data_IF_276156228501
#
_entry.id   IF_276156228501
#
_cell.length_a   1.000
_cell.length_b   1.000
_cell.length_c   1.000
_cell.angle_alpha   90.00
_cell.angle_beta   90.00
_cell.angle_gamma   90.00
#
_symmetry.space_group_name_H-M   'P 1'
#
loop_
_entity.id
_entity.type
_entity.pdbx_description
1 polymer ?
2 non-polymer ?
3 non-polymer ?
4 water ?
#
# COMPACT_ATOMS: atom_id res chain seq x y z
N UNK A 45 -12.60 -28.22 5.06
CA UNK A 45 -12.48 -29.53 4.45
C UNK A 45 -11.01 -29.82 4.14
N UNK A 46 -10.64 -31.09 4.25
CA UNK A 46 -9.29 -31.52 3.93
C UNK A 46 -8.29 -31.16 5.02
N UNK A 47 -7.04 -31.61 4.84
CA UNK A 47 -6.08 -31.57 5.95
C UNK A 47 -5.87 -30.20 6.57
N UNK A 52 3.17 -20.13 7.88
CA UNK A 52 2.78 -20.36 9.28
C UNK A 52 3.72 -19.75 10.33
N UNK A 53 4.87 -20.37 10.59
CA UNK A 53 5.76 -19.85 11.63
C UNK A 53 6.84 -19.01 10.98
N UNK A 54 6.99 -17.76 11.47
CA UNK A 54 8.02 -16.86 10.96
C UNK A 54 8.88 -16.40 12.12
N UNK A 55 10.12 -16.87 12.09
CA UNK A 55 11.15 -16.45 13.00
C UNK A 55 12.32 -15.95 12.17
N UNK A 56 12.81 -14.76 12.49
CA UNK A 56 13.86 -14.18 11.67
C UNK A 56 15.19 -14.90 11.88
N UNK A 57 15.85 -15.27 10.77
CA UNK A 57 17.19 -15.79 10.76
C UNK A 57 17.98 -15.04 9.69
N UNK A 58 19.32 -15.08 9.74
CA UNK A 58 20.09 -14.27 8.77
C UNK A 58 19.95 -14.84 7.37
N UNK A 59 19.58 -13.98 6.44
CA UNK A 59 19.33 -14.40 5.06
C UNK A 59 20.66 -14.46 4.32
N UNK A 60 20.99 -15.59 3.71
CA UNK A 60 22.31 -15.72 3.06
C UNK A 60 22.39 -14.93 1.77
N UNK A 61 23.63 -14.72 1.34
CA UNK A 61 23.89 -14.09 0.06
C UNK A 61 23.23 -14.89 -1.06
N UNK A 62 22.60 -14.19 -2.02
CA UNK A 62 21.88 -14.90 -3.08
C UNK A 62 22.83 -15.76 -3.92
N UNK A 63 24.11 -15.44 -3.93
CA UNK A 63 25.06 -16.24 -4.71
C UNK A 63 25.28 -17.63 -4.13
N UNK A 64 24.85 -17.88 -2.90
CA UNK A 64 24.98 -19.19 -2.29
C UNK A 64 23.86 -20.14 -2.70
N UNK A 65 22.87 -19.67 -3.47
CA UNK A 65 21.70 -20.47 -3.77
C UNK A 65 21.64 -20.96 -5.21
N UNK A 66 21.15 -22.18 -5.37
CA UNK A 66 20.58 -22.58 -6.66
C UNK A 66 19.39 -21.69 -7.01
N UNK A 67 19.22 -21.40 -8.29
CA UNK A 67 18.14 -20.51 -8.71
C UNK A 67 16.78 -21.04 -8.23
N UNK A 68 16.57 -22.35 -8.33
CA UNK A 68 15.31 -22.94 -7.89
C UNK A 68 15.10 -22.80 -6.38
N UNK A 69 16.13 -22.45 -5.61
CA UNK A 69 15.96 -22.34 -4.16
C UNK A 69 15.83 -20.89 -3.69
N UNK A 70 15.72 -19.95 -4.62
CA UNK A 70 15.48 -18.56 -4.27
C UNK A 70 14.01 -18.40 -3.90
N UNK A 71 13.74 -18.02 -2.65
CA UNK A 71 12.37 -17.86 -2.13
C UNK A 71 12.17 -16.42 -1.70
N UNK A 72 11.57 -15.61 -2.57
CA UNK A 72 11.31 -14.21 -2.25
C UNK A 72 10.00 -13.97 -1.51
N UNK A 73 9.36 -15.04 -1.00
CA UNK A 73 8.22 -14.81 -0.10
C UNK A 73 8.66 -14.54 1.33
N UNK A 74 9.95 -14.66 1.62
CA UNK A 74 10.46 -14.46 2.98
C UNK A 74 10.18 -13.03 3.46
N UNK A 75 9.45 -12.84 4.56
CA UNK A 75 9.03 -11.49 4.96
C UNK A 75 10.12 -10.67 5.64
N UNK A 76 11.34 -11.20 5.77
CA UNK A 76 12.46 -10.44 6.31
C UNK A 76 13.41 -9.94 5.24
N UNK A 77 13.11 -10.19 3.95
CA UNK A 77 14.02 -9.78 2.88
C UNK A 77 14.15 -8.26 2.79
N UNK A 78 13.06 -7.51 3.01
CA UNK A 78 13.15 -6.06 2.97
C UNK A 78 13.91 -5.55 4.17
N UNK A 79 13.54 -6.03 5.36
CA UNK A 79 14.23 -5.63 6.59
C UNK A 79 15.74 -5.83 6.48
N UNK A 80 16.18 -6.98 5.97
CA UNK A 80 17.60 -7.26 5.97
C UNK A 80 18.37 -6.65 4.80
N UNK A 81 17.68 -5.97 3.89
CA UNK A 81 18.38 -5.36 2.78
C UNK A 81 18.97 -6.38 1.86
N UNK A 82 18.32 -7.56 1.77
CA UNK A 82 18.68 -8.57 0.78
C UNK A 82 17.72 -8.57 -0.39
N UNK A 83 16.61 -7.84 -0.28
CA UNK A 83 15.60 -7.90 -1.34
C UNK A 83 16.15 -7.45 -2.69
N UNK A 84 17.00 -6.43 -2.73
CA UNK A 84 17.46 -5.94 -4.03
C UNK A 84 18.28 -7.01 -4.73
N UNK A 85 19.23 -7.64 -4.04
CA UNK A 85 20.08 -8.62 -4.71
C UNK A 85 19.28 -9.84 -5.13
N UNK A 86 18.30 -10.25 -4.31
CA UNK A 86 17.50 -11.41 -4.65
C UNK A 86 16.68 -11.17 -5.89
N UNK A 87 15.98 -10.00 -5.95
CA UNK A 87 15.22 -9.70 -7.16
C UNK A 87 16.10 -9.46 -8.37
N UNK A 88 17.30 -8.90 -8.20
CA UNK A 88 18.14 -8.73 -9.36
C UNK A 88 18.55 -10.08 -9.95
N UNK A 89 18.88 -11.07 -9.11
CA UNK A 89 19.25 -12.36 -9.68
C UNK A 89 18.08 -12.96 -10.44
N UNK A 90 16.87 -12.82 -9.92
CA UNK A 90 15.68 -13.29 -10.64
C UNK A 90 15.50 -12.54 -11.95
N UNK A 91 15.57 -11.22 -11.93
CA UNK A 91 15.38 -10.47 -13.18
C UNK A 91 16.39 -10.92 -14.22
N UNK A 92 17.62 -11.14 -13.80
CA UNK A 92 18.68 -11.42 -14.75
C UNK A 92 18.60 -12.83 -15.28
N UNK A 93 18.35 -13.83 -14.41
CA UNK A 93 18.55 -15.22 -14.79
C UNK A 93 17.33 -16.11 -14.60
N UNK A 94 16.25 -15.60 -14.02
CA UNK A 94 15.02 -16.38 -13.94
C UNK A 94 13.85 -15.41 -13.80
N UNK A 95 13.59 -14.60 -14.84
CA UNK A 95 12.59 -13.52 -14.69
C UNK A 95 11.17 -14.02 -14.58
N UNK A 96 10.88 -15.27 -14.93
CA UNK A 96 9.61 -15.91 -14.68
C UNK A 96 9.98 -17.20 -13.96
N UNK A 97 9.89 -17.17 -12.63
CA UNK A 97 10.54 -18.15 -11.77
C UNK A 97 9.50 -18.91 -10.97
N UNK A 98 9.64 -20.22 -10.92
CA UNK A 98 8.76 -21.06 -10.12
C UNK A 98 9.43 -21.47 -8.82
N UNK A 99 8.80 -21.15 -7.69
CA UNK A 99 9.25 -21.68 -6.40
C UNK A 99 8.33 -22.81 -5.97
N UNK A 100 8.87 -24.04 -5.97
CA UNK A 100 8.06 -25.21 -5.61
C UNK A 100 7.74 -25.23 -4.12
N UNK A 101 8.60 -24.65 -3.28
CA UNK A 101 8.56 -24.87 -1.83
C UNK A 101 8.56 -23.54 -1.11
N UNK A 102 7.50 -23.24 -0.36
CA UNK A 102 7.51 -22.06 0.49
C UNK A 102 6.46 -22.26 1.59
N UNK A 103 6.50 -21.42 2.63
CA UNK A 103 5.48 -21.54 3.69
C UNK A 103 4.08 -21.26 3.18
N UNK A 104 3.95 -20.61 2.02
CA UNK A 104 2.69 -20.27 1.40
C UNK A 104 2.30 -21.22 0.29
N UNK A 105 3.07 -22.27 0.05
CA UNK A 105 2.84 -23.08 -1.11
C UNK A 105 3.65 -22.59 -2.29
N UNK A 106 3.48 -23.25 -3.43
CA UNK A 106 4.24 -22.88 -4.62
C UNK A 106 3.73 -21.62 -5.30
N UNK A 107 4.63 -20.91 -5.96
CA UNK A 107 4.22 -19.71 -6.66
C UNK A 107 5.27 -19.28 -7.68
N UNK A 108 4.81 -18.62 -8.74
CA UNK A 108 5.68 -17.96 -9.72
C UNK A 108 6.00 -16.53 -9.28
N UNK A 109 7.20 -16.10 -9.60
CA UNK A 109 7.59 -14.70 -9.43
C UNK A 109 7.87 -14.10 -10.79
N UNK A 110 7.21 -12.96 -11.08
CA UNK A 110 7.43 -12.22 -12.32
C UNK A 110 8.10 -10.91 -11.91
N UNK A 111 9.34 -10.70 -12.35
CA UNK A 111 10.20 -9.66 -11.79
C UNK A 111 10.66 -8.55 -12.75
N UNK A 112 10.52 -8.70 -14.07
CA UNK A 112 10.89 -7.61 -14.97
C UNK A 112 9.69 -6.68 -15.18
N UNK A 113 9.98 -5.38 -15.29
CA UNK A 113 8.93 -4.38 -15.52
C UNK A 113 8.02 -4.76 -16.69
N UNK A 114 8.59 -5.13 -17.85
CA UNK A 114 7.75 -5.34 -19.02
C UNK A 114 6.83 -6.53 -18.82
N UNK A 115 7.31 -7.59 -18.14
CA UNK A 115 6.48 -8.77 -17.93
C UNK A 115 5.40 -8.53 -16.87
N UNK A 116 5.69 -7.72 -15.86
CA UNK A 116 4.65 -7.38 -14.88
C UNK A 116 3.54 -6.60 -15.54
N UNK A 117 3.89 -5.66 -16.42
CA UNK A 117 2.87 -4.89 -17.14
C UNK A 117 1.92 -5.82 -17.88
N UNK A 118 2.48 -6.80 -18.58
CA UNK A 118 1.66 -7.75 -19.31
C UNK A 118 0.73 -8.53 -18.37
N UNK A 119 1.26 -9.03 -17.26
CA UNK A 119 0.42 -9.85 -16.37
C UNK A 119 -0.71 -9.01 -15.77
N UNK A 120 -0.40 -7.77 -15.35
CA UNK A 120 -1.38 -6.89 -14.70
C UNK A 120 -2.47 -6.48 -15.67
N UNK A 121 -2.09 -6.21 -16.91
CA UNK A 121 -3.07 -5.74 -17.87
C UNK A 121 -3.92 -6.88 -18.41
N UNK A 122 -3.42 -8.11 -18.31
CA UNK A 122 -4.05 -9.23 -19.01
C UNK A 122 -4.94 -10.04 -18.07
N UNK A 123 -6.04 -9.41 -17.63
CA UNK A 123 -6.96 -10.07 -16.72
C UNK A 123 -7.73 -11.23 -17.38
N UNK A 124 -7.81 -11.30 -18.72
CA UNK A 124 -8.36 -12.49 -19.39
C UNK A 124 -7.49 -13.72 -19.16
N UNK A 125 -6.20 -13.53 -18.91
CA UNK A 125 -5.26 -14.63 -18.69
C UNK A 125 -4.90 -14.85 -17.24
N UNK A 126 -4.90 -13.79 -16.43
CA UNK A 126 -4.37 -13.83 -15.07
C UNK A 126 -5.40 -13.20 -14.15
N UNK A 127 -6.11 -14.05 -13.42
CA UNK A 127 -7.22 -13.61 -12.58
C UNK A 127 -6.74 -12.98 -11.28
N UNK A 128 -7.42 -11.91 -10.85
CA UNK A 128 -7.19 -11.40 -9.49
C UNK A 128 -7.99 -12.16 -8.45
N UNK A 129 -8.83 -13.03 -8.84
CA UNK A 129 -9.67 -13.74 -7.87
C UNK A 129 -8.92 -14.97 -7.33
N UNK A 130 -9.14 -15.38 -6.07
CA UNK A 130 -10.02 -14.80 -5.04
C UNK A 130 -9.28 -13.91 -4.06
N UNK A 131 -7.95 -13.81 -4.14
CA UNK A 131 -7.17 -13.01 -3.21
C UNK A 131 -5.96 -12.48 -3.96
N UNK A 132 -5.42 -11.35 -3.50
CA UNK A 132 -4.26 -10.76 -4.15
C UNK A 132 -3.03 -10.67 -3.26
N UNK A 133 -3.10 -11.17 -2.02
CA UNK A 133 -1.88 -11.39 -1.25
C UNK A 133 -1.35 -12.77 -1.60
N UNK A 134 -0.10 -13.04 -1.25
CA UNK A 134 0.56 -14.26 -1.75
C UNK A 134 -0.07 -15.51 -1.15
N UNK A 135 -0.36 -15.50 0.15
CA UNK A 135 -0.91 -16.62 0.87
C UNK A 135 -2.44 -16.61 0.90
N UNK A 136 -2.99 -16.91 2.06
CA UNK A 136 -4.42 -17.03 2.25
C UNK A 136 -4.81 -16.28 3.51
N UNK A 137 -6.02 -15.71 3.56
CA UNK A 137 -6.50 -15.16 4.82
C UNK A 137 -6.77 -16.31 5.77
N UNK A 138 -6.76 -16.07 7.08
CA UNK A 138 -7.11 -17.16 7.99
C UNK A 138 -8.53 -17.66 7.73
N UNK A 139 -8.81 -18.88 8.20
CA UNK A 139 -10.13 -19.48 8.00
C UNK A 139 -11.18 -18.65 8.75
N UNK A 140 -12.29 -18.36 8.08
CA UNK A 140 -13.32 -17.54 8.67
C UNK A 140 -13.17 -16.05 8.46
N UNK A 141 -12.08 -15.62 7.82
CA UNK A 141 -11.82 -14.19 7.64
C UNK A 141 -11.66 -13.79 6.19
N UNK A 142 -12.02 -14.66 5.25
CA UNK A 142 -12.04 -14.27 3.83
C UNK A 142 -13.13 -13.22 3.59
N UNK A 143 -12.76 -12.09 3.01
CA UNK A 143 -13.70 -11.07 2.56
C UNK A 143 -13.43 -10.78 1.09
N UNK A 144 -14.50 -10.68 0.31
CA UNK A 144 -14.37 -10.34 -1.09
C UNK A 144 -14.21 -8.84 -1.22
N UNK A 145 -13.21 -8.43 -1.97
CA UNK A 145 -12.90 -7.02 -2.20
C UNK A 145 -12.70 -6.89 -3.69
N UNK A 146 -13.06 -5.72 -4.24
CA UNK A 146 -12.97 -5.69 -5.70
C UNK A 146 -11.53 -5.62 -6.23
N UNK A 147 -10.52 -5.36 -5.38
CA UNK A 147 -9.14 -5.50 -5.78
C UNK A 147 -8.82 -6.95 -6.16
N UNK A 148 -9.60 -7.89 -5.66
CA UNK A 148 -9.49 -9.32 -5.94
C UNK A 148 -10.68 -9.83 -6.75
N UNK A 149 -11.15 -9.02 -7.69
CA UNK A 149 -12.22 -9.39 -8.61
C UNK A 149 -11.82 -9.06 -10.03
N UNK A 150 -12.33 -9.86 -11.00
CA UNK A 150 -12.05 -9.54 -12.40
C UNK A 150 -13.21 -8.75 -12.98
N UNK A 151 -13.02 -8.03 -14.10
CA UNK A 151 -14.18 -7.51 -14.84
C UNK A 151 -15.08 -8.65 -15.30
N UNK A 152 -16.38 -8.41 -15.42
CA UNK A 152 -17.05 -7.12 -15.24
C UNK A 152 -17.40 -6.78 -13.82
N UNK A 153 -17.51 -7.76 -12.93
CA UNK A 153 -17.96 -7.42 -11.57
C UNK A 153 -17.01 -6.44 -10.91
N UNK A 154 -15.71 -6.55 -11.16
CA UNK A 154 -14.77 -5.56 -10.61
C UNK A 154 -15.19 -4.15 -10.95
N UNK A 155 -15.61 -3.94 -12.21
CA UNK A 155 -15.87 -2.59 -12.70
C UNK A 155 -17.13 -2.03 -12.06
N UNK A 156 -18.13 -2.89 -11.88
CA UNK A 156 -19.36 -2.50 -11.22
C UNK A 156 -19.06 -2.08 -9.78
N UNK A 157 -18.33 -2.92 -9.06
CA UNK A 157 -18.07 -2.59 -7.66
C UNK A 157 -17.19 -1.36 -7.50
N UNK A 158 -16.15 -1.22 -8.34
CA UNK A 158 -15.34 -0.01 -8.24
C UNK A 158 -16.17 1.22 -8.56
N UNK A 159 -17.09 1.12 -9.51
CA UNK A 159 -17.90 2.29 -9.83
C UNK A 159 -18.74 2.75 -8.65
N UNK A 160 -19.11 1.85 -7.74
CA UNK A 160 -19.95 2.27 -6.62
C UNK A 160 -19.19 3.10 -5.58
N UNK A 161 -17.84 3.04 -5.56
CA UNK A 161 -17.07 3.77 -4.56
C UNK A 161 -16.15 4.82 -5.17
N UNK A 162 -15.96 4.83 -6.49
CA UNK A 162 -14.87 5.67 -6.97
C UNK A 162 -15.16 7.16 -6.77
N UNK A 163 -16.42 7.54 -6.55
CA UNK A 163 -16.71 8.94 -6.33
C UNK A 163 -16.07 9.50 -5.08
N UNK A 164 -15.66 8.65 -4.15
CA UNK A 164 -15.08 9.16 -2.91
C UNK A 164 -13.73 9.80 -3.17
N UNK A 165 -13.04 9.45 -4.25
CA UNK A 165 -11.83 10.17 -4.63
C UNK A 165 -12.05 11.02 -5.88
N UNK A 166 -13.29 11.49 -6.12
CA UNK A 166 -13.55 12.34 -7.26
C UNK A 166 -12.60 13.54 -7.20
N UNK A 167 -11.96 13.90 -8.31
CA UNK A 167 -11.05 15.07 -8.27
C UNK A 167 -11.69 16.32 -7.68
N UNK A 168 -12.98 16.60 -7.92
CA UNK A 168 -13.58 17.79 -7.31
C UNK A 168 -13.61 17.66 -5.79
N UNK A 169 -13.78 16.44 -5.28
CA UNK A 169 -13.81 16.26 -3.83
C UNK A 169 -12.42 16.41 -3.23
N UNK A 170 -11.40 15.85 -3.89
CA UNK A 170 -10.03 16.02 -3.40
C UNK A 170 -9.65 17.49 -3.34
N UNK A 171 -10.01 18.26 -4.37
CA UNK A 171 -9.71 19.68 -4.35
C UNK A 171 -10.35 20.37 -3.15
N UNK A 172 -11.60 20.04 -2.86
CA UNK A 172 -12.26 20.73 -1.75
C UNK A 172 -11.65 20.35 -0.41
N UNK A 173 -11.04 19.19 -0.31
CA UNK A 173 -10.40 18.73 0.93
C UNK A 173 -8.99 19.25 1.11
N UNK A 174 -8.48 20.01 0.16
CA UNK A 174 -7.08 20.43 0.29
C UNK A 174 -6.84 21.28 1.52
N UNK A 175 -7.80 22.17 1.88
CA UNK A 175 -7.58 23.02 3.05
C UNK A 175 -7.45 22.21 4.31
N UNK A 176 -8.31 21.21 4.47
CA UNK A 176 -8.26 20.36 5.66
C UNK A 176 -7.00 19.53 5.72
N UNK A 177 -6.61 18.91 4.61
CA UNK A 177 -5.38 18.12 4.56
C UNK A 177 -4.18 18.98 4.90
N UNK A 178 -4.12 20.19 4.32
CA UNK A 178 -2.99 21.07 4.58
C UNK A 178 -2.98 21.55 6.03
N UNK A 179 -4.16 21.82 6.59
CA UNK A 179 -4.22 22.25 7.97
C UNK A 179 -3.71 21.17 8.88
N UNK A 180 -4.16 19.92 8.66
CA UNK A 180 -3.72 18.79 9.47
C UNK A 180 -2.23 18.62 9.35
N UNK A 181 -1.72 18.70 8.11
CA UNK A 181 -0.29 18.54 7.87
C UNK A 181 0.52 19.60 8.61
N UNK A 182 0.12 20.88 8.48
CA UNK A 182 0.86 21.93 9.17
C UNK A 182 0.75 21.85 10.68
N UNK A 183 -0.44 21.50 11.19
CA UNK A 183 -0.62 21.39 12.63
C UNK A 183 0.25 20.27 13.18
N UNK A 184 0.29 19.15 12.48
CA UNK A 184 1.13 18.04 12.92
C UNK A 184 2.59 18.44 12.88
N UNK A 185 3.03 19.06 11.79
CA UNK A 185 4.45 19.43 11.73
C UNK A 185 4.81 20.47 12.78
N UNK A 186 3.90 21.42 13.08
CA UNK A 186 4.20 22.44 14.09
C UNK A 186 4.30 21.86 15.48
N UNK A 187 3.65 20.72 15.70
CA UNK A 187 3.63 20.09 17.01
C UNK A 187 4.92 19.32 17.33
N UNK A 188 5.76 19.07 16.32
CA UNK A 188 6.91 18.23 16.53
C UNK A 188 8.00 19.00 17.27
N UNK A 189 8.71 18.34 18.18
CA UNK A 189 9.82 19.01 18.85
C UNK A 189 10.95 19.24 17.87
N UNK A 190 11.69 20.33 18.11
CA UNK A 190 12.89 20.59 17.31
C UNK A 190 14.13 20.57 18.17
N UNK A 191 14.01 20.19 19.44
CA UNK A 191 15.16 20.20 20.33
C UNK A 191 15.63 18.80 20.69
N UNK A 192 15.01 17.78 20.10
CA UNK A 192 15.29 16.38 20.39
C UNK A 192 14.70 15.52 19.28
N UNK A 193 15.19 14.31 19.11
CA UNK A 193 14.65 13.42 18.09
C UNK A 193 13.33 12.81 18.53
N UNK A 194 12.60 12.33 17.54
CA UNK A 194 11.29 11.71 17.80
C UNK A 194 11.05 10.68 16.72
N UNK A 195 10.11 9.77 16.99
CA UNK A 195 9.74 8.78 15.98
C UNK A 195 8.72 9.35 15.01
N UNK A 196 9.16 9.55 13.76
CA UNK A 196 8.32 10.09 12.71
C UNK A 196 7.13 9.22 12.40
N UNK A 197 7.26 7.89 12.59
CA UNK A 197 6.21 7.00 12.11
C UNK A 197 4.90 7.24 12.88
N UNK A 198 4.85 7.18 14.21
CA UNK A 198 3.60 7.54 14.89
C UNK A 198 3.27 9.02 14.77
N UNK A 199 4.26 9.89 14.91
CA UNK A 199 3.93 11.31 15.06
C UNK A 199 3.46 11.96 13.77
N UNK A 200 3.94 11.48 12.62
CA UNK A 200 3.62 12.12 11.34
C UNK A 200 2.88 11.14 10.43
N UNK A 201 3.56 10.09 10.00
CA UNK A 201 2.97 9.24 8.98
C UNK A 201 1.68 8.57 9.45
N UNK A 202 1.69 7.92 10.62
CA UNK A 202 0.44 7.32 11.09
C UNK A 202 -0.57 8.37 11.51
N UNK A 203 -0.13 9.48 12.09
CA UNK A 203 -1.09 10.51 12.53
C UNK A 203 -1.87 11.05 11.35
N UNK A 204 -1.17 11.46 10.29
CA UNK A 204 -1.86 12.00 9.13
C UNK A 204 -2.69 10.95 8.44
N UNK A 205 -2.17 9.71 8.33
CA UNK A 205 -2.95 8.65 7.68
C UNK A 205 -4.27 8.39 8.38
N UNK A 206 -4.24 8.28 9.71
CA UNK A 206 -5.46 8.01 10.47
C UNK A 206 -6.50 9.08 10.32
N UNK A 207 -6.09 10.36 10.30
CA UNK A 207 -7.08 11.41 10.11
C UNK A 207 -7.69 11.32 8.71
N UNK A 208 -6.87 11.03 7.72
CA UNK A 208 -7.36 10.89 6.35
C UNK A 208 -8.38 9.75 6.24
N UNK A 209 -8.09 8.61 6.87
CA UNK A 209 -9.04 7.49 6.81
C UNK A 209 -10.35 7.85 7.48
N UNK A 210 -10.31 8.54 8.64
CA UNK A 210 -11.55 8.97 9.27
C UNK A 210 -12.39 9.85 8.35
N UNK A 211 -11.73 10.75 7.62
CA UNK A 211 -12.44 11.62 6.70
C UNK A 211 -13.08 10.83 5.57
N UNK A 212 -12.38 9.83 5.06
CA UNK A 212 -12.90 9.05 3.93
C UNK A 212 -14.20 8.34 4.28
N UNK A 213 -14.35 7.91 5.54
CA UNK A 213 -15.52 7.17 5.96
C UNK A 213 -16.46 7.98 6.85
N UNK A 214 -16.13 9.25 7.13
CA UNK A 214 -16.78 10.02 8.21
C UNK A 214 -16.87 9.18 9.48
N UNK A 215 -15.75 8.52 9.80
CA UNK A 215 -15.67 7.66 10.97
C UNK A 215 -15.44 8.53 12.20
N UNK A 216 -16.00 8.15 13.35
CA UNK A 216 -15.79 8.97 14.55
C UNK A 216 -14.32 9.24 14.80
N UNK A 217 -13.95 10.54 14.85
CA UNK A 217 -12.55 10.93 14.82
C UNK A 217 -11.78 10.31 15.98
N UNK A 218 -12.40 10.31 17.17
CA UNK A 218 -11.80 9.78 18.37
C UNK A 218 -11.59 8.27 18.31
N UNK A 219 -12.22 7.59 17.36
CA UNK A 219 -12.03 6.16 17.16
C UNK A 219 -11.16 5.84 15.94
N UNK A 220 -10.52 6.84 15.33
CA UNK A 220 -9.88 6.58 14.04
C UNK A 220 -8.74 5.58 14.17
N UNK A 221 -8.11 5.48 15.34
CA UNK A 221 -7.06 4.49 15.52
C UNK A 221 -7.57 3.08 15.27
N UNK A 222 -8.89 2.85 15.41
CA UNK A 222 -9.42 1.51 15.19
C UNK A 222 -9.35 1.11 13.74
N UNK A 223 -9.61 2.07 12.83
CA UNK A 223 -9.50 1.75 11.41
C UNK A 223 -8.10 1.28 11.06
N UNK A 224 -7.08 1.86 11.71
CA UNK A 224 -5.72 1.49 11.42
C UNK A 224 -5.38 0.15 12.03
N UNK A 225 -5.79 -0.06 13.28
CA UNK A 225 -5.54 -1.36 13.94
C UNK A 225 -6.21 -2.47 13.11
N UNK A 226 -7.45 -2.24 12.68
CA UNK A 226 -8.14 -3.29 11.90
C UNK A 226 -7.45 -3.55 10.57
N UNK A 227 -7.05 -2.48 9.89
CA UNK A 227 -6.36 -2.64 8.61
C UNK A 227 -5.02 -3.33 8.80
N UNK A 228 -4.28 -2.95 9.85
CA UNK A 228 -2.96 -3.57 10.12
C UNK A 228 -3.11 -5.07 10.31
N UNK A 229 -4.08 -5.48 11.13
CA UNK A 229 -4.17 -6.90 11.47
C UNK A 229 -4.64 -7.71 10.27
N UNK A 230 -5.44 -7.14 9.38
CA UNK A 230 -5.80 -7.85 8.15
C UNK A 230 -4.61 -7.97 7.20
N UNK A 231 -3.98 -6.85 6.86
CA UNK A 231 -2.89 -6.92 5.89
C UNK A 231 -1.68 -7.64 6.46
N UNK A 232 -1.59 -7.74 7.77
CA UNK A 232 -0.42 -8.29 8.41
C UNK A 232 -0.55 -9.74 8.83
N UNK A 233 -1.62 -10.41 8.45
CA UNK A 233 -1.83 -11.82 8.78
C UNK A 233 -0.65 -12.69 8.35
N UNK A 234 -0.11 -13.49 9.28
CA UNK A 234 1.03 -14.34 8.96
C UNK A 234 0.78 -15.24 7.76
N UNK A 235 -0.43 -15.82 7.67
CA UNK A 235 -0.74 -16.77 6.60
C UNK A 235 -0.87 -16.10 5.25
N UNK A 236 -1.06 -14.78 5.23
CA UNK A 236 -1.28 -14.03 4.00
C UNK A 236 -0.01 -13.40 3.48
N UNK A 237 0.75 -12.71 4.36
CA UNK A 237 1.89 -11.90 3.97
C UNK A 237 3.13 -12.17 4.80
N UNK A 238 3.09 -13.16 5.69
CA UNK A 238 4.24 -13.34 6.54
C UNK A 238 4.38 -12.25 7.57
N UNK A 239 3.30 -11.51 7.84
CA UNK A 239 3.37 -10.46 8.87
C UNK A 239 3.36 -11.03 10.26
N UNK A 240 3.41 -10.12 11.23
CA UNK A 240 3.61 -10.63 12.59
C UNK A 240 2.32 -10.98 13.30
N UNK A 241 1.16 -10.82 12.65
CA UNK A 241 -0.12 -11.12 13.29
C UNK A 241 -0.45 -12.59 13.07
N UNK A 242 -0.26 -13.43 14.10
CA UNK A 242 -0.48 -14.86 13.97
C UNK A 242 -1.49 -15.40 14.97
N UNK A 243 -2.13 -14.50 15.71
CA UNK A 243 -3.19 -14.89 16.65
C UNK A 243 -4.54 -14.76 15.94
N UNK A 244 -5.10 -15.91 15.54
CA UNK A 244 -6.41 -15.92 14.89
C UNK A 244 -7.51 -15.43 15.81
N UNK A 245 -7.35 -15.54 17.12
CA UNK A 245 -8.35 -15.06 18.06
C UNK A 245 -8.54 -13.55 17.97
N UNK A 246 -7.43 -12.79 17.93
CA UNK A 246 -7.55 -11.34 17.82
C UNK A 246 -8.14 -10.94 16.46
N UNK A 247 -7.88 -11.72 15.43
CA UNK A 247 -8.46 -11.42 14.13
C UNK A 247 -9.98 -11.62 14.13
N UNK A 248 -10.44 -12.68 14.77
CA UNK A 248 -11.89 -12.90 14.87
C UNK A 248 -12.55 -11.79 15.69
N UNK A 249 -11.92 -11.38 16.78
CA UNK A 249 -12.46 -10.27 17.56
C UNK A 249 -12.53 -8.99 16.73
N UNK A 250 -11.44 -8.67 16.01
CA UNK A 250 -11.44 -7.48 15.17
C UNK A 250 -12.54 -7.54 14.12
N UNK A 251 -12.61 -8.65 13.38
CA UNK A 251 -13.52 -8.75 12.25
C UNK A 251 -14.95 -8.52 12.68
N UNK A 252 -15.26 -8.83 13.94
CA UNK A 252 -16.59 -8.68 14.51
C UNK A 252 -16.81 -7.30 15.12
N UNK A 253 -15.80 -6.75 15.80
CA UNK A 253 -15.85 -5.36 16.22
C UNK A 253 -16.02 -4.44 15.01
N UNK A 254 -15.32 -4.75 13.94
CA UNK A 254 -15.34 -3.89 12.78
C UNK A 254 -16.69 -3.94 12.09
N UNK A 255 -17.18 -5.14 11.82
CA UNK A 255 -18.50 -5.27 11.22
C UNK A 255 -19.57 -4.59 12.06
N UNK A 256 -19.47 -4.73 13.38
CA UNK A 256 -20.42 -4.06 14.26
C UNK A 256 -20.26 -2.55 14.23
N UNK A 257 -19.02 -2.07 14.09
CA UNK A 257 -18.80 -0.63 14.06
C UNK A 257 -19.25 -0.01 12.74
N UNK A 258 -18.98 -0.67 11.61
CA UNK A 258 -19.46 -0.18 10.32
C UNK A 258 -20.98 -0.14 10.26
N UNK A 259 -21.64 -1.16 10.81
CA UNK A 259 -23.10 -1.17 10.82
C UNK A 259 -23.66 -0.01 11.65
N UNK A 260 -23.10 0.22 12.84
CA UNK A 260 -23.50 1.37 13.64
C UNK A 260 -23.27 2.67 12.86
N UNK A 261 -22.12 2.80 12.18
CA UNK A 261 -21.87 3.99 11.39
C UNK A 261 -22.90 4.16 10.28
N UNK A 262 -23.15 3.10 9.51
CA UNK A 262 -24.16 3.16 8.46
C UNK A 262 -25.50 3.62 9.03
N UNK A 263 -25.92 2.99 10.13
CA UNK A 263 -27.21 3.35 10.73
C UNK A 263 -27.20 4.76 11.31
N UNK A 264 -26.08 5.18 11.93
CA UNK A 264 -26.01 6.56 12.41
C UNK A 264 -26.12 7.54 11.25
N UNK A 265 -25.46 7.24 10.11
CA UNK A 265 -25.46 8.18 9.00
C UNK A 265 -26.81 8.23 8.32
N UNK A 266 -27.46 7.07 8.14
CA UNK A 266 -28.81 7.09 7.58
C UNK A 266 -29.80 7.78 8.52
N UNK A 267 -29.65 7.62 9.85
CA UNK A 267 -30.49 8.36 10.80
C UNK A 267 -30.20 9.85 10.76
N UNK A 268 -28.94 10.23 10.63
CA UNK A 268 -28.58 11.64 10.48
C UNK A 268 -29.10 12.21 9.17
N UNK A 269 -28.98 11.46 8.08
CA UNK A 269 -29.54 11.94 6.82
C UNK A 269 -31.04 12.11 6.94
N UNK A 270 -31.71 11.13 7.55
CA UNK A 270 -33.16 11.18 7.68
C UNK A 270 -33.61 12.37 8.51
N UNK A 271 -32.76 12.84 9.41
CA UNK A 271 -33.08 13.99 10.25
C UNK A 271 -32.66 15.31 9.62
N UNK A 272 -32.10 15.29 8.40
CA UNK A 272 -31.85 16.49 7.64
C UNK A 272 -30.40 16.89 7.49
N UNK A 273 -29.45 16.12 8.02
CA UNK A 273 -28.06 16.46 7.84
C UNK A 273 -27.69 16.37 6.38
N UNK A 274 -27.09 17.43 5.87
CA UNK A 274 -26.69 17.49 4.47
C UNK A 274 -25.62 16.44 4.18
N UNK A 275 -25.70 15.76 3.02
CA UNK A 275 -24.70 14.74 2.69
C UNK A 275 -23.32 15.31 2.45
N UNK A 276 -22.30 14.54 2.81
CA UNK A 276 -20.91 14.96 2.67
C UNK A 276 -20.07 14.20 1.66
N UNK A 277 -18.74 14.38 1.72
CA UNK A 277 -17.78 13.81 0.76
C UNK A 277 -17.48 12.34 0.98
N UNK A 278 -17.87 11.79 2.13
CA UNK A 278 -17.36 10.52 2.61
C UNK A 278 -18.03 9.37 1.88
N UNK A 279 -17.47 8.18 2.09
CA UNK A 279 -17.92 7.01 1.35
C UNK A 279 -19.35 6.62 1.74
N UNK A 280 -19.70 6.73 3.01
CA UNK A 280 -21.03 6.30 3.44
C UNK A 280 -22.11 7.21 2.83
N UNK A 281 -21.91 8.52 2.91
CA UNK A 281 -22.81 9.47 2.28
C UNK A 281 -22.98 9.19 0.79
N UNK A 282 -21.87 8.87 0.10
CA UNK A 282 -21.96 8.56 -1.33
C UNK A 282 -22.74 7.29 -1.58
N UNK A 283 -22.48 6.24 -0.81
CA UNK A 283 -23.23 5.01 -1.00
C UNK A 283 -24.70 5.21 -0.72
N UNK A 284 -25.02 5.98 0.33
CA UNK A 284 -26.43 6.16 0.66
C UNK A 284 -27.14 7.14 -0.26
N UNK A 285 -26.42 7.78 -1.20
CA UNK A 285 -27.01 8.75 -2.11
C UNK A 285 -27.30 8.20 -3.50
N UNK A 286 -26.84 6.99 -3.79
CA UNK A 286 -26.98 6.37 -5.10
C UNK A 286 -27.93 5.20 -5.01
N UNK A 287 -28.86 5.12 -5.97
CA UNK A 287 -29.91 4.11 -5.92
C UNK A 287 -29.35 2.70 -5.88
N UNK A 288 -28.22 2.44 -6.54
CA UNK A 288 -27.71 1.08 -6.58
C UNK A 288 -27.23 0.62 -5.22
N UNK A 289 -26.68 1.52 -4.40
CA UNK A 289 -26.06 1.16 -3.13
C UNK A 289 -26.80 1.68 -1.90
N UNK A 290 -27.94 2.34 -2.06
CA UNK A 290 -28.62 2.85 -0.87
C UNK A 290 -29.03 1.73 0.09
N UNK A 291 -29.09 0.49 -0.40
CA UNK A 291 -29.44 -0.66 0.42
C UNK A 291 -28.25 -1.57 0.68
N UNK A 292 -27.03 -1.02 0.64
CA UNK A 292 -25.86 -1.88 0.60
C UNK A 292 -25.73 -2.72 1.87
N UNK A 293 -26.21 -2.20 3.02
CA UNK A 293 -26.16 -2.95 4.27
C UNK A 293 -26.85 -4.30 4.16
N UNK A 294 -27.87 -4.42 3.28
CA UNK A 294 -28.55 -5.69 3.14
C UNK A 294 -27.75 -6.70 2.34
N UNK A 295 -26.57 -6.31 1.85
CA UNK A 295 -25.66 -7.18 1.12
C UNK A 295 -24.39 -7.25 1.94
N UNK A 296 -24.37 -8.07 2.99
CA UNK A 296 -23.29 -7.95 3.98
C UNK A 296 -21.90 -8.16 3.39
N UNK A 297 -21.76 -9.08 2.43
CA UNK A 297 -20.44 -9.32 1.84
C UNK A 297 -19.93 -8.08 1.10
N UNK A 298 -20.76 -7.50 0.25
CA UNK A 298 -20.40 -6.27 -0.47
C UNK A 298 -20.16 -5.11 0.49
N UNK A 299 -21.02 -5.00 1.51
CA UNK A 299 -20.91 -3.90 2.45
C UNK A 299 -19.57 -3.94 3.17
N UNK A 300 -19.25 -5.08 3.78
CA UNK A 300 -17.99 -5.14 4.51
C UNK A 300 -16.80 -5.09 3.54
N UNK A 301 -16.92 -5.70 2.37
CA UNK A 301 -15.80 -5.70 1.44
C UNK A 301 -15.44 -4.31 0.92
N UNK A 302 -16.44 -3.50 0.65
CA UNK A 302 -16.17 -2.16 0.14
C UNK A 302 -15.61 -1.25 1.23
N UNK A 303 -16.18 -1.30 2.43
CA UNK A 303 -15.66 -0.46 3.49
C UNK A 303 -14.26 -0.88 3.88
N UNK A 304 -13.98 -2.19 3.96
CA UNK A 304 -12.64 -2.59 4.39
C UNK A 304 -11.60 -2.30 3.32
N UNK A 305 -11.94 -2.48 2.04
CA UNK A 305 -10.97 -2.15 1.01
C UNK A 305 -10.57 -0.69 1.07
N UNK A 306 -11.51 0.21 1.37
CA UNK A 306 -11.14 1.61 1.36
C UNK A 306 -10.16 1.93 2.49
N UNK A 307 -10.36 1.31 3.65
CA UNK A 307 -9.47 1.59 4.81
C UNK A 307 -8.10 0.94 4.62
N UNK A 308 -8.06 -0.35 4.22
CA UNK A 308 -6.77 -0.97 3.95
C UNK A 308 -6.07 -0.26 2.81
N UNK A 309 -6.85 0.13 1.79
CA UNK A 309 -6.27 0.76 0.61
C UNK A 309 -5.39 1.93 0.95
N UNK A 310 -5.82 2.78 1.88
CA UNK A 310 -5.00 3.94 2.10
C UNK A 310 -4.18 3.91 3.38
N UNK A 311 -4.19 2.80 4.11
CA UNK A 311 -3.53 2.80 5.41
C UNK A 311 -2.01 2.70 5.45
N UNK A 312 -1.39 1.62 5.01
CA UNK A 312 0.05 1.63 5.20
C UNK A 312 0.72 2.13 3.92
N UNK A 313 0.02 2.15 2.78
CA UNK A 313 0.50 2.81 1.56
C UNK A 313 0.87 4.29 1.81
N UNK A 314 -0.11 5.07 2.32
CA UNK A 314 0.10 6.48 2.68
C UNK A 314 1.24 6.58 3.68
N UNK A 315 1.10 5.81 4.74
CA UNK A 315 2.02 5.90 5.87
C UNK A 315 3.45 5.69 5.40
N UNK A 316 3.68 4.62 4.62
CA UNK A 316 5.04 4.28 4.26
C UNK A 316 5.59 5.16 3.15
N UNK A 317 4.73 5.75 2.31
CA UNK A 317 5.21 6.77 1.38
C UNK A 317 5.63 8.03 2.10
N UNK A 318 4.91 8.38 3.16
CA UNK A 318 5.29 9.53 3.96
C UNK A 318 6.62 9.29 4.65
N UNK A 319 6.82 8.13 5.23
CA UNK A 319 8.11 7.85 5.86
C UNK A 319 9.23 7.66 4.85
N UNK A 320 8.94 6.92 3.77
CA UNK A 320 10.00 6.50 2.85
C UNK A 320 10.70 7.64 2.14
N UNK A 321 10.01 8.75 1.93
CA UNK A 321 10.68 9.88 1.30
C UNK A 321 11.82 10.42 2.16
N UNK A 322 11.64 10.40 3.48
CA UNK A 322 12.74 10.83 4.36
C UNK A 322 13.92 9.85 4.31
N UNK A 323 13.65 8.55 4.25
CA UNK A 323 14.71 7.58 4.13
C UNK A 323 15.47 7.74 2.81
N UNK A 324 14.74 7.94 1.71
CA UNK A 324 15.40 8.15 0.44
C UNK A 324 16.24 9.42 0.43
N UNK A 325 15.73 10.50 1.03
CA UNK A 325 16.54 11.71 1.13
C UNK A 325 17.78 11.45 1.96
N UNK A 326 17.65 10.63 3.01
CA UNK A 326 18.82 10.40 3.84
C UNK A 326 19.91 9.65 3.11
N UNK A 327 19.53 8.76 2.19
CA UNK A 327 20.50 8.02 1.40
C UNK A 327 21.07 8.87 0.27
N UNK A 328 20.32 9.85 -0.20
CA UNK A 328 20.72 10.69 -1.33
C UNK A 328 20.54 12.15 -0.92
N UNK A 329 21.34 12.62 0.02
CA UNK A 329 21.12 13.95 0.60
C UNK A 329 21.25 15.10 -0.39
N UNK A 330 21.97 14.94 -1.50
CA UNK A 330 22.02 16.02 -2.48
C UNK A 330 20.65 16.33 -3.05
N UNK A 331 19.74 15.36 -3.01
CA UNK A 331 18.41 15.63 -3.57
C UNK A 331 17.65 16.62 -2.70
N UNK A 332 17.97 16.70 -1.40
CA UNK A 332 17.24 17.67 -0.59
C UNK A 332 17.74 19.08 -0.87
N UNK A 333 19.05 19.22 -1.14
CA UNK A 333 19.55 20.52 -1.57
C UNK A 333 18.92 20.93 -2.90
N UNK A 334 18.77 19.98 -3.82
CA UNK A 334 18.12 20.26 -5.10
C UNK A 334 16.66 20.70 -4.88
N UNK A 335 15.96 20.02 -3.99
CA UNK A 335 14.55 20.33 -3.71
C UNK A 335 14.41 21.73 -3.12
N UNK A 336 15.24 22.06 -2.12
CA UNK A 336 15.12 23.39 -1.52
C UNK A 336 15.33 24.49 -2.53
N UNK A 337 16.26 24.28 -3.48
CA UNK A 337 16.56 25.28 -4.49
C UNK A 337 15.53 25.31 -5.60
N UNK A 338 14.72 24.27 -5.75
CA UNK A 338 13.74 24.22 -6.82
C UNK A 338 12.48 23.52 -6.32
N UNK A 339 11.69 24.20 -5.47
CA UNK A 339 10.51 23.54 -4.87
C UNK A 339 9.46 23.08 -5.87
N UNK A 340 9.45 23.65 -7.09
CA UNK A 340 8.51 23.17 -8.10
C UNK A 340 8.75 21.70 -8.48
N UNK A 341 9.85 21.10 -8.04
CA UNK A 341 10.09 19.68 -8.25
C UNK A 341 9.18 18.79 -7.41
N UNK A 342 8.41 19.32 -6.46
CA UNK A 342 7.70 18.43 -5.52
C UNK A 342 6.80 17.41 -6.23
N UNK A 343 5.97 17.76 -7.20
CA UNK A 343 5.13 16.71 -7.81
C UNK A 343 5.92 15.58 -8.46
N UNK A 344 7.01 15.89 -9.16
CA UNK A 344 7.79 14.81 -9.75
C UNK A 344 8.49 14.01 -8.67
N UNK A 345 8.98 14.70 -7.63
CA UNK A 345 9.61 14.01 -6.51
C UNK A 345 8.65 13.04 -5.87
N UNK A 346 7.37 13.42 -5.74
CA UNK A 346 6.39 12.52 -5.16
C UNK A 346 6.33 11.21 -5.95
N UNK A 347 6.31 11.30 -7.28
CA UNK A 347 6.36 10.09 -8.09
C UNK A 347 7.63 9.30 -7.84
N UNK A 348 8.78 9.99 -7.73
CA UNK A 348 10.02 9.27 -7.46
C UNK A 348 10.05 8.65 -6.07
N UNK A 349 9.42 9.29 -5.07
CA UNK A 349 9.33 8.66 -3.75
C UNK A 349 8.53 7.38 -3.86
N UNK A 350 7.41 7.45 -4.58
CA UNK A 350 6.52 6.29 -4.68
C UNK A 350 7.20 5.16 -5.47
N UNK A 351 7.95 5.51 -6.52
CA UNK A 351 8.72 4.51 -7.26
C UNK A 351 9.78 3.86 -6.38
N UNK A 352 10.60 4.69 -5.72
CA UNK A 352 11.72 4.17 -4.95
C UNK A 352 11.24 3.35 -3.77
N UNK A 353 10.20 3.81 -3.06
CA UNK A 353 9.72 3.07 -1.89
C UNK A 353 8.96 1.82 -2.31
N UNK A 354 8.12 1.92 -3.36
CA UNK A 354 7.19 0.87 -3.79
C UNK A 354 6.46 0.30 -2.57
N UNK A 355 5.51 1.04 -2.00
CA UNK A 355 4.94 0.64 -0.70
C UNK A 355 4.32 -0.73 -0.66
N UNK A 356 3.75 -1.21 -1.78
CA UNK A 356 3.23 -2.56 -1.88
C UNK A 356 4.14 -3.33 -2.84
N UNK A 357 4.75 -4.40 -2.33
CA UNK A 357 5.78 -5.06 -3.11
C UNK A 357 5.24 -5.84 -4.30
N UNK A 358 3.97 -6.24 -4.22
CA UNK A 358 3.40 -7.11 -5.24
C UNK A 358 1.88 -7.06 -5.20
N UNK A 359 1.29 -7.62 -6.26
CA UNK A 359 -0.06 -8.16 -6.27
C UNK A 359 0.00 -9.53 -6.89
N UNK A 360 -0.83 -10.44 -6.37
CA UNK A 360 -0.87 -11.80 -6.86
C UNK A 360 -2.04 -12.04 -7.79
N UNK A 361 -1.86 -13.01 -8.68
CA UNK A 361 -2.84 -13.46 -9.64
C UNK A 361 -2.86 -14.99 -9.67
N UNK A 362 -3.85 -15.55 -10.37
CA UNK A 362 -3.89 -16.99 -10.68
C UNK A 362 -4.05 -17.14 -12.19
N UNK A 363 -3.22 -17.99 -12.80
CA UNK A 363 -3.35 -18.23 -14.23
C UNK A 363 -4.65 -18.93 -14.57
N UNK A 364 -5.42 -18.31 -15.49
CA UNK A 364 -6.72 -18.88 -15.89
C UNK A 364 -6.55 -20.08 -16.79
N UNK A 365 -5.41 -20.18 -17.46
CA UNK A 365 -5.06 -21.28 -18.34
C UNK A 365 -3.56 -21.31 -18.42
N UNK A 366 -3.01 -22.32 -19.09
CA UNK A 366 -1.55 -22.33 -19.27
C UNK A 366 -1.13 -21.11 -20.08
N UNK A 367 -0.05 -20.46 -19.69
CA UNK A 367 0.44 -19.24 -20.33
C UNK A 367 1.95 -19.31 -20.49
N UNK A 368 2.43 -19.10 -21.71
CA UNK A 368 3.86 -19.03 -21.93
C UNK A 368 4.32 -17.62 -21.63
N UNK A 369 5.29 -17.50 -20.72
CA UNK A 369 5.81 -16.18 -20.37
C UNK A 369 7.28 -16.35 -20.02
N UNK A 370 8.13 -15.53 -20.64
CA UNK A 370 9.54 -15.56 -20.29
C UNK A 370 10.20 -16.90 -20.55
N UNK A 371 9.72 -17.63 -21.53
CA UNK A 371 10.28 -18.93 -21.84
C UNK A 371 9.89 -20.02 -20.88
N UNK A 372 8.83 -19.81 -20.07
CA UNK A 372 8.34 -20.79 -19.12
C UNK A 372 6.86 -21.02 -19.36
N UNK A 373 6.37 -22.16 -18.91
CA UNK A 373 4.95 -22.47 -19.03
C UNK A 373 4.33 -22.34 -17.64
N UNK A 374 3.64 -21.22 -17.40
CA UNK A 374 2.84 -21.11 -16.19
C UNK A 374 1.60 -21.99 -16.35
N UNK A 375 1.32 -22.82 -15.36
CA UNK A 375 0.21 -23.74 -15.52
C UNK A 375 -1.10 -23.16 -14.99
N UNK A 376 -2.20 -23.55 -15.63
CA UNK A 376 -3.52 -23.16 -15.13
C UNK A 376 -3.67 -23.46 -13.65
N UNK A 377 -4.10 -22.46 -12.88
CA UNK A 377 -4.27 -22.61 -11.46
C UNK A 377 -3.07 -22.15 -10.64
N UNK A 378 -1.92 -21.93 -11.28
CA UNK A 378 -0.74 -21.52 -10.53
C UNK A 378 -0.89 -20.10 -10.02
N UNK A 379 -0.35 -19.83 -8.85
CA UNK A 379 -0.26 -18.45 -8.35
C UNK A 379 0.93 -17.74 -8.99
N UNK A 380 0.72 -16.47 -9.34
CA UNK A 380 1.66 -15.67 -10.11
C UNK A 380 1.80 -14.36 -9.39
N UNK A 381 3.00 -14.05 -8.92
CA UNK A 381 3.24 -12.85 -8.10
C UNK A 381 3.92 -11.78 -8.96
N UNK A 382 3.27 -10.63 -9.10
CA UNK A 382 3.78 -9.48 -9.86
C UNK A 382 4.58 -8.63 -8.92
N UNK A 383 5.92 -8.72 -8.99
CA UNK A 383 6.76 -8.04 -7.99
C UNK A 383 7.09 -6.62 -8.44
N UNK A 384 6.14 -5.72 -8.15
CA UNK A 384 6.35 -4.29 -8.44
C UNK A 384 7.66 -3.78 -7.84
N UNK A 385 8.01 -4.25 -6.64
CA UNK A 385 9.24 -3.81 -6.01
C UNK A 385 10.47 -4.14 -6.85
N UNK A 386 10.39 -5.23 -7.63
CA UNK A 386 11.46 -5.55 -8.56
C UNK A 386 11.34 -4.76 -9.86
N UNK A 387 10.13 -4.65 -10.38
CA UNK A 387 9.94 -3.95 -11.64
C UNK A 387 10.40 -2.49 -11.56
N UNK A 388 10.18 -1.85 -10.40
CA UNK A 388 10.60 -0.44 -10.27
C UNK A 388 12.10 -0.29 -10.12
N UNK A 389 12.82 -1.39 -9.92
CA UNK A 389 14.27 -1.36 -9.91
C UNK A 389 14.86 -2.01 -11.16
N UNK A 390 14.05 -2.24 -12.19
CA UNK A 390 14.52 -2.90 -13.40
C UNK A 390 15.25 -1.89 -14.28
N UNK A 391 16.55 -2.09 -14.49
CA UNK A 391 17.30 -1.15 -15.32
C UNK A 391 16.88 -1.20 -16.78
N UNK A 392 16.13 -2.20 -17.21
CA UNK A 392 15.59 -2.18 -18.57
C UNK A 392 14.57 -1.07 -18.73
N UNK A 393 13.95 -0.63 -17.64
CA UNK A 393 12.98 0.46 -17.63
C UNK A 393 13.58 1.76 -17.12
N UNK A 394 14.28 1.76 -15.98
CA UNK A 394 14.80 2.97 -15.35
C UNK A 394 16.33 2.95 -15.32
N UNK A 395 16.94 3.95 -15.92
CA UNK A 395 18.39 4.07 -15.76
C UNK A 395 18.74 4.37 -14.31
N UNK A 396 19.86 3.83 -13.83
CA UNK A 396 20.28 4.04 -12.43
C UNK A 396 19.10 3.79 -11.48
N UNK A 397 18.51 2.61 -11.52
CA UNK A 397 17.20 2.43 -10.87
C UNK A 397 17.23 2.54 -9.37
N UNK A 398 18.35 2.22 -8.72
CA UNK A 398 18.39 2.26 -7.28
C UNK A 398 18.70 3.66 -6.75
N UNK A 399 18.97 4.63 -7.63
CA UNK A 399 19.23 5.99 -7.18
C UNK A 399 17.91 6.72 -7.04
N UNK A 400 17.78 7.49 -5.99
CA UNK A 400 16.67 8.43 -5.81
C UNK A 400 17.05 9.73 -6.52
N UNK A 401 16.32 10.05 -7.60
CA UNK A 401 16.64 11.16 -8.49
C UNK A 401 15.34 11.96 -8.63
N UNK A 402 15.23 13.07 -7.88
CA UNK A 402 13.88 13.63 -7.73
C UNK A 402 13.40 14.33 -9.01
N UNK A 403 14.29 14.67 -9.96
CA UNK A 403 13.91 15.21 -11.28
C UNK A 403 13.97 14.15 -12.38
N UNK A 404 13.87 12.87 -12.01
CA UNK A 404 13.84 11.78 -12.99
C UNK A 404 12.62 11.94 -13.92
N UNK A 405 12.86 12.13 -15.22
CA UNK A 405 11.72 12.51 -16.04
C UNK A 405 10.71 11.40 -16.24
N UNK A 406 11.10 10.13 -16.03
CA UNK A 406 10.14 9.05 -16.20
C UNK A 406 9.68 8.50 -14.87
N UNK A 407 9.88 9.24 -13.78
CA UNK A 407 9.45 8.72 -12.48
C UNK A 407 7.98 8.39 -12.47
N UNK A 408 7.15 9.17 -13.17
CA UNK A 408 5.70 8.97 -13.14
C UNK A 408 5.28 7.65 -13.79
N UNK A 409 6.18 6.98 -14.49
CA UNK A 409 5.89 5.73 -15.17
C UNK A 409 6.11 4.53 -14.29
N UNK A 410 6.37 4.74 -13.01
CA UNK A 410 6.54 3.61 -12.09
C UNK A 410 5.30 2.74 -12.06
N UNK A 411 5.48 1.53 -11.47
CA UNK A 411 4.39 0.57 -11.33
C UNK A 411 3.97 0.36 -9.88
N UNK A 412 4.22 1.33 -8.99
CA UNK A 412 3.80 1.15 -7.60
C UNK A 412 2.30 1.14 -7.42
N UNK A 413 1.56 1.73 -8.36
CA UNK A 413 0.09 1.67 -8.31
C UNK A 413 -0.47 0.52 -9.15
N UNK A 414 0.40 -0.29 -9.74
CA UNK A 414 -0.02 -1.26 -10.72
C UNK A 414 -0.38 -0.63 -12.06
N UNK A 415 -0.91 -1.48 -12.93
CA UNK A 415 -1.35 -1.11 -14.27
C UNK A 415 -2.55 -1.98 -14.60
N UNK A 416 -3.36 -1.54 -15.55
CA UNK A 416 -4.54 -2.30 -15.90
C UNK A 416 -5.77 -1.90 -15.11
N UNK A 417 -6.76 -2.79 -15.05
CA UNK A 417 -8.04 -2.37 -14.49
C UNK A 417 -7.94 -2.13 -13.00
N UNK A 418 -6.99 -2.74 -12.29
CA UNK A 418 -6.85 -2.54 -10.84
C UNK A 418 -5.93 -1.40 -10.48
N UNK A 419 -5.44 -0.61 -11.43
CA UNK A 419 -4.52 0.48 -11.11
C UNK A 419 -5.12 1.33 -9.98
N UNK A 420 -4.31 1.57 -8.95
CA UNK A 420 -4.80 2.12 -7.68
C UNK A 420 -5.83 3.21 -7.84
N UNK A 421 -6.98 3.01 -7.18
CA UNK A 421 -8.05 4.01 -7.21
C UNK A 421 -7.67 5.27 -6.46
N UNK A 422 -6.86 5.13 -5.45
CA UNK A 422 -6.45 6.24 -4.58
C UNK A 422 -5.19 6.95 -5.01
N UNK A 423 -4.73 6.75 -6.26
CA UNK A 423 -3.42 7.28 -6.66
C UNK A 423 -3.35 8.79 -6.50
N UNK A 424 -4.38 9.52 -6.93
CA UNK A 424 -4.30 10.97 -6.81
C UNK A 424 -4.43 11.44 -5.38
N UNK A 425 -5.20 10.73 -4.53
CA UNK A 425 -5.23 11.09 -3.12
C UNK A 425 -3.87 10.86 -2.45
N UNK A 426 -3.19 9.77 -2.80
CA UNK A 426 -1.85 9.51 -2.27
C UNK A 426 -0.90 10.60 -2.71
N UNK A 427 -0.93 10.96 -3.99
CA UNK A 427 -0.02 11.99 -4.48
C UNK A 427 -0.31 13.34 -3.83
N UNK A 428 -1.59 13.63 -3.61
CA UNK A 428 -1.98 14.90 -3.00
C UNK A 428 -1.46 15.01 -1.58
N UNK A 429 -1.64 13.95 -0.77
CA UNK A 429 -1.15 14.03 0.60
C UNK A 429 0.36 14.18 0.64
N UNK A 430 1.07 13.49 -0.25
CA UNK A 430 2.53 13.59 -0.27
C UNK A 430 2.98 14.97 -0.72
N UNK A 431 2.32 15.54 -1.72
CA UNK A 431 2.68 16.89 -2.17
C UNK A 431 2.53 17.87 -1.02
N UNK A 432 1.38 17.83 -0.32
CA UNK A 432 1.14 18.79 0.74
C UNK A 432 2.14 18.57 1.88
N UNK A 433 2.43 17.33 2.21
CA UNK A 433 3.45 17.04 3.23
C UNK A 433 4.78 17.74 2.91
N UNK A 434 5.28 17.55 1.68
CA UNK A 434 6.57 18.13 1.35
C UNK A 434 6.52 19.66 1.20
N UNK A 435 5.39 20.21 0.73
CA UNK A 435 5.27 21.66 0.71
C UNK A 435 5.37 22.23 2.13
N UNK A 436 4.71 21.56 3.08
CA UNK A 436 4.69 22.04 4.46
C UNK A 436 6.01 21.76 5.18
N UNK A 437 6.74 20.72 4.79
CA UNK A 437 8.10 20.50 5.29
C UNK A 437 9.02 21.64 4.85
N UNK A 438 8.95 22.03 3.58
CA UNK A 438 9.85 23.05 3.06
C UNK A 438 9.61 24.42 3.69
N UNK A 439 8.37 24.71 4.08
CA UNK A 439 8.07 25.95 4.77
C UNK A 439 8.78 26.07 6.12
N UNK A 440 9.08 24.93 6.75
CA UNK A 440 9.45 24.90 8.16
C UNK A 440 10.89 24.51 8.46
N UNK A 441 11.47 23.58 7.68
CA UNK A 441 12.69 22.91 8.11
C UNK A 441 13.81 23.06 7.09
N UNK A 442 14.96 23.55 7.56
CA UNK A 442 16.20 23.63 6.78
C UNK A 442 16.89 22.29 6.67
N UNK A 443 16.66 21.39 7.64
CA UNK A 443 17.34 20.12 7.67
C UNK A 443 16.50 19.14 8.44
N UNK A 444 16.68 17.89 8.06
CA UNK A 444 16.08 16.75 8.71
C UNK A 444 17.19 15.71 8.81
N UNK A 445 17.38 15.16 10.00
CA UNK A 445 18.46 14.22 10.28
C UNK A 445 17.83 12.91 10.74
N UNK A 446 18.32 11.78 10.21
CA UNK A 446 17.89 10.46 10.68
C UNK A 446 18.96 10.00 11.66
N UNK A 447 18.57 9.77 12.92
CA UNK A 447 19.57 9.64 13.96
C UNK A 447 19.82 8.19 14.34
N UNK A 448 19.13 7.26 13.72
CA UNK A 448 19.27 5.84 14.01
C UNK A 448 18.86 5.09 12.76
N UNK A 449 19.42 3.90 12.54
CA UNK A 449 18.99 3.10 11.40
C UNK A 449 17.50 2.78 11.50
N UNK A 450 16.70 3.05 10.47
CA UNK A 450 15.26 2.78 10.54
C UNK A 450 14.96 1.32 10.80
N UNK A 451 13.84 1.06 11.48
CA UNK A 451 13.34 -0.29 11.64
C UNK A 451 12.27 -0.52 10.60
N UNK A 452 12.37 -1.64 9.88
CA UNK A 452 11.48 -2.00 8.79
C UNK A 452 10.58 -3.14 9.21
N UNK A 453 9.38 -3.15 8.66
CA UNK A 453 8.30 -4.04 9.07
C UNK A 453 8.51 -5.42 8.47
N UNK A 454 8.16 -6.43 9.26
CA UNK A 454 8.10 -7.83 8.80
C UNK A 454 6.86 -8.04 7.94
N UNK A 455 7.08 -8.31 6.65
CA UNK A 455 6.03 -8.54 5.67
C UNK A 455 6.68 -8.83 4.34
N UNK A 456 6.04 -9.67 3.50
CA UNK A 456 6.50 -9.77 2.13
C UNK A 456 5.73 -8.80 1.22
N UNK A 457 4.74 -8.09 1.75
CA UNK A 457 3.78 -7.32 0.98
C UNK A 457 3.96 -5.83 1.24
N UNK A 458 3.80 -5.38 2.47
CA UNK A 458 4.04 -3.98 2.76
C UNK A 458 5.52 -3.77 2.92
N UNK A 459 6.04 -2.76 2.27
CA UNK A 459 7.42 -2.34 2.41
C UNK A 459 7.38 -1.06 3.24
N UNK A 460 7.69 -1.19 4.53
CA UNK A 460 7.46 -0.03 5.36
C UNK A 460 8.32 0.04 6.59
N UNK A 461 8.01 1.05 7.39
CA UNK A 461 8.89 1.41 8.51
C UNK A 461 8.05 1.50 9.78
N UNK A 462 8.55 0.88 10.83
CA UNK A 462 7.96 1.00 12.16
C UNK A 462 8.67 2.00 13.04
N UNK A 463 9.94 2.33 12.72
CA UNK A 463 10.68 3.31 13.53
C UNK A 463 11.56 4.14 12.62
N UNK A 464 11.45 5.45 12.73
CA UNK A 464 12.19 6.38 11.90
C UNK A 464 12.49 7.60 12.76
N UNK A 465 13.69 7.61 13.35
CA UNK A 465 14.00 8.58 14.39
C UNK A 465 14.66 9.78 13.77
N UNK A 466 14.04 10.94 13.93
CA UNK A 466 14.33 12.13 13.13
C UNK A 466 14.61 13.29 14.06
N UNK A 467 15.60 14.11 13.71
CA UNK A 467 15.85 15.38 14.37
C UNK A 467 15.64 16.49 13.37
N UNK A 468 14.84 17.48 13.73
CA UNK A 468 14.47 18.57 12.85
C UNK A 468 15.34 19.79 13.13
N UNK A 469 15.69 20.53 12.08
CA UNK A 469 16.32 21.84 12.21
C UNK A 469 15.39 22.85 11.57
N UNK A 470 14.77 23.73 12.31
CA UNK A 470 13.93 24.74 11.67
C UNK A 470 14.79 25.68 10.82
N UNK A 471 14.15 26.22 9.79
CA UNK A 471 14.81 27.24 8.99
C UNK A 471 14.75 28.60 9.72
N UNK A 472 15.42 29.58 9.11
CA UNK A 472 15.60 30.88 9.73
C UNK A 472 14.30 31.66 9.74
#
# INVERSE_FOLDING_TARGET
>A
MGMPTLPRTFDDIQSRLINATSRVVPMQRQIQGLKFLMSAKRKTFGPRRPMPEFVETPIPDVNTLALEDIDVSNPFLYRQGQWRAYFKRLRDEAPVHYQKNSPFGPFWSVTRFEDILFVDKSHDLFSAEPQIILGDPPEGLSVEMFIAMDPPKHDVQRSSVQGVVAPKNLKEMEGLIRSRTGDVLDSLPTDKPFNWVPAVSKELTGRMLATLLDFPYEERHKLVEWSDRMAGAASATGGEFADENAMFDDAADMARSFSRLWRDKEARRAAGEEPGFDLISLLQSNKETKDLINRPMEFIGNLTLLIVGGNDTTRNSMSGGLVAMNEFPREFEKLKAKPELIPNMVSEIIRWQTPLAYMRRIAKQDVELGGQTIKKGDRVVMWYASGNRDERKFDNPDQFIIDRKDARNHMSFGYGVHRCMGNRLAELQLRILWEEILKRFDNIEVVEEPERVQSNFARGYSRLMVKLTPNSLEHHHHHH
#
